data_IF_237206009641
#
_entry.id   IF_237206009641
#
_cell.length_a   1.000
_cell.length_b   1.000
_cell.length_c   1.000
_cell.angle_alpha   90.00
_cell.angle_beta   90.00
_cell.angle_gamma   90.00
#
_symmetry.space_group_name_H-M   'P 1'
#
loop_
_entity.id
_entity.type
_entity.pdbx_description
1 polymer ?
#
# COMPACT_ATOMS: atom_id res chain seq x y z
N UNK A 1 14.25 -17.67 -5.11
CA UNK A 1 13.16 -17.14 -4.39
C UNK A 1 12.38 -18.25 -4.20
N UNK A 2 11.85 -19.31 -4.67
CA UNK A 2 10.72 -20.48 -3.75
C UNK A 2 11.80 -21.13 -3.60
N UNK A 3 12.22 -21.57 -3.76
CA UNK A 3 13.39 -22.46 -3.02
C UNK A 3 13.73 -22.53 -1.46
N UNK A 4 13.70 -20.82 -1.52
CA UNK A 4 14.03 -20.84 -0.17
C UNK A 4 12.93 -19.94 0.68
N UNK A 5 11.62 -20.38 -0.02
CA UNK A 5 10.37 -20.18 0.70
C UNK A 5 10.41 -18.40 1.37
N UNK A 6 10.57 -17.73 0.13
CA UNK A 6 10.09 -16.44 0.12
C UNK A 6 8.50 -16.46 0.18
N UNK A 7 7.98 -15.29 0.43
CA UNK A 7 6.69 -14.72 1.07
C UNK A 7 5.97 -14.21 -0.33
N UNK A 8 5.05 -14.87 -1.30
CA UNK A 8 4.36 -14.35 -2.29
C UNK A 8 3.50 -13.01 -1.52
N UNK A 9 3.89 -12.13 -2.81
CA UNK A 9 3.18 -10.71 -2.51
C UNK A 9 2.20 -10.23 -3.26
N UNK A 10 1.49 -9.57 -2.35
CA UNK A 10 0.04 -8.26 -4.08
C UNK A 10 1.08 -7.52 -5.02
N UNK A 11 1.60 -7.99 -5.67
CA UNK A 11 2.81 -7.26 -6.90
C UNK A 11 3.29 -5.83 -6.26
N UNK A 12 4.00 -6.46 -5.61
CA UNK A 12 5.50 -5.04 -5.04
C UNK A 12 5.74 -4.35 -6.53
N UNK A 13 5.94 -2.76 -6.50
CA UNK A 13 6.42 -2.11 -7.52
C UNK A 13 7.25 -1.51 -6.88
N UNK A 14 7.09 0.31 -6.86
CA UNK A 14 8.12 0.98 -6.51
C UNK A 14 8.41 0.73 -4.56
N UNK A 15 9.82 1.31 -4.79
CA UNK A 15 10.32 1.03 -3.01
C UNK A 15 11.24 2.16 -2.72
N UNK A 16 10.61 2.94 -1.64
CA UNK A 16 11.82 4.20 -1.37
C UNK A 16 12.06 4.41 0.09
N UNK A 17 12.82 4.46 0.25
CA UNK A 17 14.08 5.03 1.44
C UNK A 17 13.55 6.81 2.40
N UNK A 18 12.63 6.76 3.21
CA UNK A 18 12.76 7.87 3.85
C UNK A 18 14.39 8.45 4.26
N UNK A 19 14.23 9.92 3.55
CA UNK A 19 15.60 10.24 3.93
C UNK A 19 15.44 11.11 5.67
N UNK A 20 14.40 11.17 5.81
CA UNK A 20 14.53 11.02 7.95
C UNK A 20 15.21 10.26 9.26
N UNK A 21 14.62 9.27 8.48
CA UNK A 21 14.47 7.92 9.62
C UNK A 21 14.99 6.52 9.02
N UNK A 22 15.17 6.58 7.52
CA UNK A 22 15.93 5.20 7.24
C UNK A 22 14.68 4.03 6.86
N UNK A 23 13.09 4.03 7.25
CA UNK A 23 12.42 3.36 7.39
C UNK A 23 12.29 3.25 5.35
N UNK A 24 11.51 1.91 4.91
CA UNK A 24 11.04 1.98 4.14
C UNK A 24 9.54 1.22 3.13
N UNK A 25 9.51 2.10 2.20
CA UNK A 25 7.91 1.87 1.68
C UNK A 25 7.77 1.54 0.59
N UNK A 26 7.07 0.27 0.21
CA UNK A 26 6.61 -0.26 -1.22
C UNK A 26 5.08 -0.77 -1.44
N UNK A 27 5.22 -0.09 -2.50
CA UNK A 27 3.70 -0.32 -2.83
C UNK A 27 3.47 -1.52 -3.59
N UNK A 28 2.37 -2.26 -3.01
CA UNK A 28 1.65 -3.61 -3.07
C UNK A 28 0.60 -3.18 -4.24
N UNK A 29 0.49 -3.17 -5.26
CA UNK A 29 -0.47 -2.54 -5.74
C UNK A 29 -1.80 -3.14 -5.78
N UNK A 30 -2.24 -4.50 -6.10
CA UNK A 30 -2.92 -4.98 -6.11
C UNK A 30 -2.99 -6.63 -6.02
N UNK A 31 -4.22 -7.60 -6.38
CA UNK A 31 -3.61 -9.12 -6.78
C UNK A 31 -4.98 -9.75 -6.22
N UNK A 32 -5.62 -9.96 -7.61
CA UNK A 32 -7.31 -10.40 -8.11
C UNK A 32 -7.15 -11.89 -7.52
N UNK A 33 -6.22 -12.63 -7.27
CA UNK A 33 -5.57 -13.81 -7.04
C UNK A 33 -5.60 -14.11 -6.22
N UNK A 34 -5.43 -12.61 -4.89
CA UNK A 34 -5.07 -13.42 -3.42
C UNK A 34 -5.95 -14.34 -2.88
N UNK A 35 -5.84 -15.24 -2.05
CA UNK A 35 -6.92 -16.04 -1.59
C UNK A 35 -7.12 -17.15 -2.71
N UNK A 36 -6.14 -17.69 -3.85
CA UNK A 36 -6.83 -18.42 -4.56
C UNK A 36 -5.19 -19.61 -4.64
N UNK A 37 -5.05 -20.78 -4.95
CA UNK A 37 -4.10 -21.72 -4.32
C UNK A 37 -2.26 -21.32 -4.35
N UNK A 38 -2.13 -21.39 -3.42
CA UNK A 38 -0.99 -21.21 -3.19
C UNK A 38 -0.61 -19.64 -2.86
N UNK A 39 -1.30 -18.88 -2.69
CA UNK A 39 -1.10 -17.45 -2.60
C UNK A 39 -2.48 -16.96 -1.49
N UNK A 40 -2.12 -17.61 -0.42
CA UNK A 40 -3.06 -17.18 0.98
C UNK A 40 -3.53 -16.04 1.95
N UNK A 41 -4.41 -15.57 2.35
CA UNK A 41 -4.37 -14.61 2.79
C UNK A 41 -4.05 -14.05 4.44
N UNK A 42 -3.44 -13.14 4.54
CA UNK A 42 -2.50 -12.95 5.59
C UNK A 42 -1.38 -12.08 5.44
N UNK A 43 -1.03 -11.40 6.83
CA UNK A 43 0.31 -10.94 7.05
C UNK A 43 0.40 -9.08 6.07
N UNK A 44 1.43 -8.88 5.43
CA UNK A 44 1.04 -7.93 4.58
C UNK A 44 0.32 -7.90 3.03
N UNK A 45 -0.32 -8.72 2.98
CA UNK A 45 -1.25 -9.23 1.98
C UNK A 45 -2.73 -9.52 2.43
N UNK A 46 -3.48 -8.68 3.76
CA UNK A 46 -4.15 -8.91 4.51
C UNK A 46 -5.79 -9.37 3.47
N UNK A 47 -6.33 -9.19 2.07
CA UNK A 47 -7.35 -9.39 1.65
C UNK A 47 -7.44 -10.07 0.72
N UNK A 48 -8.63 -11.17 0.25
CA UNK A 48 -8.59 -11.48 -0.69
C UNK A 48 -9.24 -11.36 -1.61
N UNK A 49 -8.99 -11.61 -3.18
CA UNK A 49 -8.98 -10.84 -4.23
C UNK A 49 -8.83 -9.41 -3.91
N UNK A 50 -7.75 -9.21 -3.71
CA UNK A 50 -7.67 -7.69 -3.78
C UNK A 50 -7.83 -7.03 -4.69
N UNK A 51 -7.83 -5.75 -5.02
CA UNK A 51 -8.02 -4.85 -6.39
C UNK A 51 -7.85 -3.74 -5.69
N UNK A 52 -7.56 -3.20 -4.97
CA UNK A 52 -7.25 -1.83 -4.38
C UNK A 52 -5.74 -1.73 -4.06
N UNK A 53 -5.14 -2.86 -2.92
CA UNK A 53 -3.39 -2.37 -2.79
C UNK A 53 -3.33 -1.87 -1.69
N UNK A 54 -2.05 -1.67 -1.12
CA UNK A 54 -1.44 -1.59 0.22
C UNK A 54 -0.37 -1.02 0.06
N UNK A 55 0.48 -0.33 1.12
CA UNK A 55 1.82 0.36 1.25
C UNK A 55 2.40 -0.28 2.38
N UNK A 56 3.28 -0.99 2.20
CA UNK A 56 3.82 -1.98 3.28
C UNK A 56 4.96 -1.03 3.58
N UNK A 57 5.35 -1.13 4.92
CA UNK A 57 6.65 -0.21 5.66
C UNK A 57 7.43 -1.38 6.43
N UNK A 58 8.51 -1.19 5.78
CA UNK A 58 9.26 -1.46 7.47
C UNK A 58 10.58 -1.23 7.89
N UNK A 59 11.24 -1.53 8.44
CA UNK A 59 12.14 -0.68 9.43
C UNK A 59 13.46 -1.96 9.96
N UNK A 60 14.15 -1.83 9.50
CA UNK A 60 15.55 -2.55 9.75
C UNK A 60 16.16 -3.18 11.27
N UNK A 61 16.18 -4.00 11.65
CA UNK A 61 16.89 -3.76 13.04
C UNK A 61 18.00 -3.02 13.98
N UNK A 62 17.85 -2.32 14.07
CA UNK A 62 18.78 -1.12 14.86
C UNK A 62 19.19 -0.58 14.37
N UNK A 63 17.66 0.33 12.93
CA UNK A 63 18.23 1.34 12.02
C UNK A 63 18.96 1.01 11.15
N UNK A 64 19.94 -0.48 10.92
CA UNK A 64 20.88 -0.67 10.26
C UNK A 64 20.48 -1.80 8.89
N UNK A 65 20.62 -0.63 7.43
CA UNK A 65 20.33 -1.56 6.29
C UNK A 65 20.90 -2.16 5.73
N UNK A 66 22.00 -3.27 6.78
CA UNK A 66 22.22 -4.62 6.81
C UNK A 66 22.28 -5.16 7.63
N UNK A 67 20.92 -5.22 8.09
CA UNK A 67 20.58 -6.15 9.31
C UNK A 67 19.54 -7.26 8.29
N UNK A 68 19.63 -8.59 8.66
CA UNK A 68 18.95 -9.38 8.28
C UNK A 68 17.41 -9.78 8.74
N UNK A 69 17.13 -9.08 9.78
CA UNK A 69 15.57 -8.66 10.24
C UNK A 69 15.06 -7.38 10.11
N UNK A 70 14.09 -7.13 10.52
CA UNK A 70 12.86 -5.64 10.39
C UNK A 70 11.80 -6.14 11.01
N UNK A 71 11.28 -5.13 11.17
CA UNK A 71 9.60 -5.08 11.53
C UNK A 71 8.94 -4.60 10.41
N UNK A 72 7.60 -4.87 10.77
CA UNK A 72 6.87 -4.35 8.99
C UNK A 72 5.87 -3.87 10.16
N UNK A 73 4.85 -2.84 8.77
CA UNK A 73 3.80 -2.60 9.01
C UNK A 73 2.78 -2.32 7.82
N UNK A 74 1.18 -1.99 7.75
CA UNK A 74 0.94 -1.69 6.50
C UNK A 74 0.57 -0.03 6.93
N UNK A 75 1.25 1.24 6.00
CA UNK A 75 1.17 2.25 6.52
C UNK A 75 -0.12 2.74 5.94
N UNK A 76 -0.85 2.10 4.75
CA UNK A 76 -2.34 2.33 4.46
C UNK A 76 -2.67 1.17 4.02
N UNK A 77 -4.22 0.78 3.73
CA UNK A 77 -4.68 -0.32 2.77
C UNK A 77 -5.78 0.50 2.43
N UNK A 78 -5.51 0.62 0.81
CA UNK A 78 -6.26 1.63 -0.20
C UNK A 78 -7.54 0.92 -0.21
N UNK A 79 -8.43 1.25 -0.45
CA UNK A 79 -10.08 1.05 -0.20
C UNK A 79 -11.10 2.42 -0.98
N UNK A 80 -12.42 1.35 -0.89
CA UNK A 80 -13.12 2.62 -1.23
C UNK A 80 -14.33 2.73 0.24
N UNK A 81 -14.08 3.60 0.42
CA UNK A 81 -15.14 3.33 1.91
C UNK A 81 -16.33 3.62 1.26
N UNK A 82 -17.14 4.70 0.21
CA UNK A 82 -18.07 4.75 0.00
C UNK A 82 -18.61 3.73 -0.61
N UNK A 83 -18.26 3.11 -1.17
CA UNK A 83 -19.06 1.75 -1.55
C UNK A 83 -19.31 0.58 -1.19
N UNK A 84 -17.93 0.21 0.05
CA UNK A 84 -17.79 -0.85 1.05
C UNK A 84 -17.47 -0.33 2.21
N UNK A 85 -18.32 0.34 2.88
CA UNK A 85 -18.02 0.22 4.01
C UNK A 85 -18.54 -0.39 4.83
N UNK A 86 -17.74 -0.05 6.38
CA UNK A 86 -17.70 -1.60 7.66
C UNK A 86 -17.00 -2.85 6.88
N UNK A 87 -16.57 -2.80 6.02
CA UNK A 87 -15.69 -3.74 5.07
C UNK A 87 -14.28 -3.84 4.98
N UNK A 88 -13.66 -4.85 4.81
CA UNK A 88 -12.26 -4.52 4.47
C UNK A 88 -11.54 -3.88 2.45
N UNK A 89 -12.38 -4.00 2.19
CA UNK A 89 -12.73 -3.23 1.06
C UNK A 89 -12.82 -1.66 0.79
N UNK A 90 -13.05 -0.98 2.09
CA UNK A 90 -13.36 0.19 2.72
C UNK A 90 -11.68 1.32 2.40
N UNK A 91 -10.94 0.04 3.28
CA UNK A 91 -9.60 0.53 3.24
C UNK A 91 -9.31 0.84 5.11
N UNK A 92 -8.13 1.26 5.24
CA UNK A 92 -7.68 1.37 6.71
C UNK A 92 -8.31 3.31 7.26
N UNK A 93 -8.25 2.89 8.19
CA UNK A 93 -8.89 4.52 8.51
C UNK A 93 -8.19 5.57 8.29
N UNK A 94 -7.15 5.93 7.66
CA UNK A 94 -6.75 6.62 7.02
C UNK A 94 -6.97 7.04 5.45
N UNK A 95 -7.87 6.13 5.24
CA UNK A 95 -8.80 6.06 3.98
C UNK A 95 -10.37 6.76 4.24
N UNK A 96 -10.67 7.73 3.60
CA UNK A 96 -11.78 8.22 3.78
C UNK A 96 -12.23 8.53 2.31
N UNK A 97 -13.43 9.59 2.06
CA UNK A 97 -14.45 9.78 0.80
C UNK A 97 -13.83 11.05 0.35
N UNK A 98 -12.72 11.76 0.33
CA UNK A 98 -12.17 12.83 0.36
C UNK A 98 -10.42 12.47 -0.32
N UNK A 99 -10.35 10.98 -0.03
CA UNK A 99 -8.93 10.99 -0.04
C UNK A 99 -8.43 9.41 -1.24
N UNK A 100 -10.04 8.87 -0.98
CA UNK A 100 -9.67 7.07 -1.38
C UNK A 100 -9.24 7.19 -2.63
N UNK A 101 -8.37 6.34 -3.16
CA UNK A 101 -7.47 5.95 -4.49
C UNK A 101 -7.41 4.46 -4.89
N UNK A 102 -6.78 4.01 -5.67
CA UNK A 102 -6.79 2.54 -6.08
C UNK A 102 -5.70 2.32 -6.45
N UNK A 103 -4.57 0.92 -6.73
CA UNK A 103 -3.24 0.96 -7.10
C UNK A 103 -2.22 1.74 -6.77
N UNK A 104 -1.78 2.19 -5.79
CA UNK A 104 -0.58 2.91 -5.73
C UNK A 104 1.02 2.23 -6.30
N UNK A 105 1.24 2.75 -6.91
CA UNK A 105 2.51 2.18 -7.78
C UNK A 105 3.63 3.19 -7.33
N UNK A 106 3.72 4.15 -7.87
CA UNK A 106 4.69 5.36 -8.25
C UNK A 106 5.34 5.87 -6.33
N UNK A 107 6.13 6.07 -5.97
CA UNK A 107 6.61 6.06 -4.91
C UNK A 107 7.63 7.56 -4.94
N UNK A 108 7.95 8.36 -3.85
CA UNK A 108 9.01 9.02 -3.63
C UNK A 108 8.84 10.23 -2.77
N UNK A 109 10.21 10.12 -1.80
CA UNK A 109 10.46 11.07 -0.67
C UNK A 109 11.10 12.12 -1.16
N UNK A 110 10.30 13.77 -0.38
CA UNK A 110 10.93 14.66 -0.44
C UNK A 110 12.18 14.94 0.60
N UNK A 111 12.69 16.43 0.53
CA UNK A 111 13.85 16.34 1.21
C UNK A 111 13.20 16.88 2.98
N UNK A 112 12.14 16.83 3.01
CA UNK A 112 11.04 17.70 3.41
C UNK A 112 10.48 16.06 4.49
N UNK A 113 10.49 15.60 3.57
CA UNK A 113 9.80 14.12 3.89
C UNK A 113 8.43 13.52 4.06
N UNK A 114 7.73 14.15 3.50
CA UNK A 114 6.88 13.84 2.50
C UNK A 114 7.00 12.75 1.26
N UNK A 115 6.06 12.06 1.84
CA UNK A 115 5.90 10.65 0.44
C UNK A 115 4.58 11.33 0.23
N UNK A 116 5.46 10.80 -1.77
CA UNK A 116 4.54 11.64 -2.54
C UNK A 116 3.41 9.73 -3.30
N UNK A 117 2.76 9.48 -3.20
CA UNK A 117 2.10 8.43 -3.57
C UNK A 117 1.56 8.51 -5.19
N UNK A 118 1.70 7.70 -6.22
CA UNK A 118 1.51 8.00 -7.04
C UNK A 118 0.45 6.51 -7.59
N UNK A 119 -0.51 6.92 -8.41
CA UNK A 119 -1.98 5.68 -8.78
C UNK A 119 -1.25 5.12 -10.24
N UNK A 120 -1.56 3.87 -10.05
CA UNK A 120 -1.86 3.38 -11.48
C UNK A 120 -2.56 2.27 -11.60
N UNK A 121 -3.57 2.92 -11.26
CA UNK A 121 -5.55 2.04 -11.03
C UNK A 121 -6.49 1.97 -12.15
N UNK A 122 -7.47 1.65 -11.83
CA UNK A 122 -8.70 1.56 -12.44
C UNK A 122 -9.52 2.90 -12.65
N UNK A 123 -9.69 3.32 -13.72
CA UNK A 123 -9.81 5.06 -13.54
C UNK A 123 -11.52 4.73 -14.32
N UNK A 124 -12.11 4.13 -14.29
CA UNK A 124 -13.69 3.80 -14.88
C UNK A 124 -14.48 4.64 -13.87
N UNK A 125 -14.25 5.59 -12.73
CA UNK A 125 -14.88 5.94 -11.81
C UNK A 125 -16.24 4.99 -11.78
N UNK A 126 -16.72 3.94 -11.62
CA UNK A 126 -17.66 2.89 -11.92
C UNK A 126 -17.50 1.67 -10.80
N UNK A 127 -18.57 1.41 -10.30
CA UNK A 127 -18.74 0.11 -9.15
C UNK A 127 -17.49 0.12 -8.02
N UNK A 128 -16.60 -0.31 -7.88
CA UNK A 128 -15.78 -0.55 -7.01
C UNK A 128 -14.43 0.61 -6.55
N UNK A 129 -14.62 1.45 -7.57
CA UNK A 129 -13.99 2.70 -8.15
C UNK A 129 -14.55 4.06 -8.74
N UNK A 130 -15.63 3.68 -7.90
CA UNK A 130 -17.03 4.88 -7.60
C UNK A 130 -16.20 5.89 -6.95
N UNK A 131 -16.13 7.33 -7.42
CA UNK A 131 -15.69 8.21 -7.04
C UNK A 131 -14.28 8.51 -6.90
N UNK A 132 -13.31 7.67 -7.46
CA UNK A 132 -11.75 7.66 -7.22
C UNK A 132 -11.24 8.61 -8.46
N UNK A 133 -12.34 8.83 -9.64
CA UNK A 133 -11.95 9.60 -10.77
C UNK A 133 -10.56 8.75 -11.39
N UNK A 134 -9.85 9.97 -12.34
CA UNK A 134 -8.86 9.41 -13.17
C UNK A 134 -7.40 9.02 -12.00
N UNK A 135 -6.34 8.39 -12.77
CA UNK A 135 -5.01 8.14 -11.64
C UNK A 135 -4.46 9.59 -10.91
N UNK A 136 -3.89 9.45 -10.05
CA UNK A 136 -3.43 10.73 -9.43
C UNK A 136 -2.26 10.66 -8.46
N UNK A 137 -2.55 11.93 -7.96
CA UNK A 137 -0.52 11.79 -7.04
C UNK A 137 -1.05 12.11 -5.87
N UNK A 138 -1.39 11.87 -4.69
CA UNK A 138 -1.32 12.19 -3.45
C UNK A 138 -0.08 12.55 -2.77
N UNK A 139 -0.05 13.46 -1.58
CA UNK A 139 0.57 13.41 -0.32
C UNK A 139 0.30 12.22 1.26
N UNK A 140 1.52 12.33 1.49
CA UNK A 140 1.46 11.71 2.93
C UNK A 140 2.33 12.25 4.01
N UNK A 141 2.28 12.25 4.79
CA UNK A 141 2.72 12.43 6.16
C UNK A 141 2.62 11.34 7.11
N UNK A 142 3.99 10.64 6.63
CA UNK A 142 4.52 8.92 7.32
C UNK A 142 4.48 8.50 8.81
N UNK A 143 4.42 10.04 9.53
CA UNK A 143 4.29 9.94 10.58
C UNK A 143 2.83 10.13 11.37
N UNK A 144 2.20 10.73 11.14
CA UNK A 144 0.40 10.56 11.79
C UNK A 144 0.16 9.59 10.29
N UNK A 145 0.79 9.13 9.04
CA UNK A 145 -0.07 8.77 8.54
C UNK A 145 -1.50 8.93 7.84
N UNK A 146 -2.01 10.31 7.76
CA UNK A 146 -2.34 11.15 6.98
C UNK A 146 -1.94 11.32 5.42
N UNK A 147 -3.05 11.27 4.40
CA UNK A 147 -3.37 11.43 3.00
C UNK A 147 -3.65 12.57 2.17
N UNK A 148 -3.15 13.23 1.65
CA UNK A 148 -4.35 14.22 0.60
C UNK A 148 -4.17 14.21 -0.76
#
# INVERSE_FOLDING_TARGET
>A
ASVVKATRMDRPEWIVVSPKDGQVYCTLTNNVKRGDEGQPVGGPNPRAKNQYGQILRWSEEGSNASAMAFDWDLFVVAGNPAVHAGTPQAGSSNINAQNMFNSPDGLSFDEAGRLWIQTDGDSSNKGDFAGMGNNQMLCADPASGEIR
#
